data_IF_834626427361
#
_entry.id   IF_834626427361
#
_cell.length_a   1.000
_cell.length_b   1.000
_cell.length_c   1.000
_cell.angle_alpha   90.00
_cell.angle_beta   90.00
_cell.angle_gamma   90.00
#
_symmetry.space_group_name_H-M   'P 1'
#
loop_
_entity.id
_entity.type
_entity.pdbx_description
1 polymer ?
#
# COMPACT_ATOMS: atom_id res chain seq x y z
N UNK A 1 30.29 6.19 -29.85
CA UNK A 1 30.60 6.75 -29.44
C UNK A 1 32.04 7.38 -30.02
N UNK A 2 32.46 8.81 -29.92
CA UNK A 2 33.87 8.90 -30.51
C UNK A 2 35.13 8.58 -30.04
N UNK A 3 36.27 8.28 -30.15
CA UNK A 3 37.57 7.98 -30.35
C UNK A 3 38.09 9.16 -29.46
N UNK A 4 37.44 10.43 -29.36
CA UNK A 4 37.73 11.28 -28.69
C UNK A 4 37.71 11.43 -27.12
N UNK A 5 36.11 10.84 -27.21
CA UNK A 5 35.05 10.61 -26.61
C UNK A 5 35.34 9.74 -24.98
N UNK A 6 36.01 8.04 -26.36
CA UNK A 6 36.65 7.35 -24.97
C UNK A 6 38.08 7.43 -24.81
N UNK A 7 38.99 8.36 -25.28
CA UNK A 7 40.31 8.59 -24.64
C UNK A 7 40.07 9.82 -23.16
N UNK A 8 39.06 10.29 -23.26
CA UNK A 8 38.39 11.21 -22.48
C UNK A 8 38.18 10.38 -21.46
N UNK A 9 37.60 9.10 -21.30
CA UNK A 9 36.69 8.01 -20.03
C UNK A 9 38.06 7.38 -19.79
N UNK A 10 39.23 7.15 -20.44
CA UNK A 10 40.15 6.74 -19.92
C UNK A 10 41.07 7.22 -18.72
N UNK A 11 41.89 8.92 -19.44
CA UNK A 11 42.09 9.64 -18.22
C UNK A 11 40.87 10.03 -17.17
N UNK A 12 40.08 10.07 -16.83
CA UNK A 12 39.19 10.09 -15.86
C UNK A 12 39.54 9.08 -15.12
N UNK A 13 39.77 7.93 -15.78
CA UNK A 13 39.51 6.11 -14.94
C UNK A 13 40.82 6.09 -14.19
N UNK A 14 42.26 6.83 -14.97
CA UNK A 14 43.43 6.88 -14.72
C UNK A 14 43.39 7.61 -13.42
N UNK A 15 43.21 8.98 -13.82
CA UNK A 15 43.02 9.72 -12.42
C UNK A 15 42.72 9.12 -11.41
N UNK A 16 41.44 8.73 -11.64
CA UNK A 16 40.69 7.84 -10.44
C UNK A 16 41.34 6.82 -9.63
N UNK A 17 42.06 6.05 -10.02
CA UNK A 17 43.03 5.07 -9.67
C UNK A 17 44.28 6.34 -9.01
N UNK A 18 44.76 6.77 -9.70
CA UNK A 18 45.60 7.67 -9.06
C UNK A 18 45.21 7.87 -7.95
N UNK A 19 44.00 8.63 -7.73
CA UNK A 19 43.66 9.24 -6.53
C UNK A 19 43.44 7.76 -5.20
N UNK A 20 42.70 6.97 -5.19
CA UNK A 20 42.44 5.96 -4.86
C UNK A 20 43.70 4.95 -4.33
N UNK A 21 44.66 5.27 -5.22
CA UNK A 21 45.80 3.72 -4.85
C UNK A 21 47.09 4.42 -4.78
N UNK A 22 47.19 5.74 -5.82
CA UNK A 22 48.38 6.14 -5.55
C UNK A 22 48.93 7.41 -4.73
N UNK A 23 47.71 7.93 -3.70
CA UNK A 23 48.31 8.57 -2.82
C UNK A 23 47.80 10.04 -3.17
N UNK A 24 47.92 10.32 -4.85
CA UNK A 24 47.24 11.76 -5.40
C UNK A 24 46.14 12.20 -4.58
N UNK A 25 46.35 13.68 -4.10
CA UNK A 25 45.05 14.50 -3.57
C UNK A 25 44.24 15.55 -4.98
N UNK A 26 43.58 14.66 -4.92
CA UNK A 26 42.67 15.23 -6.19
C UNK A 26 42.12 16.72 -5.71
N UNK A 27 41.53 17.69 -6.70
CA UNK A 27 40.72 19.36 -5.69
C UNK A 27 39.66 18.73 -5.08
N UNK A 28 40.31 19.14 -3.83
CA UNK A 28 39.52 19.38 -2.80
C UNK A 28 38.22 20.26 -2.81
N UNK A 29 36.87 19.74 -2.67
CA UNK A 29 35.41 20.70 -2.44
C UNK A 29 35.39 21.20 -1.30
N UNK A 30 35.21 22.80 -0.77
CA UNK A 30 34.95 23.18 0.44
C UNK A 30 33.87 22.16 1.20
N UNK A 31 33.70 22.33 3.01
CA UNK A 31 33.17 21.89 3.63
C UNK A 31 31.73 21.96 3.44
N UNK A 32 31.30 22.91 3.32
CA UNK A 32 30.44 23.30 2.93
C UNK A 32 29.22 22.52 1.43
N UNK A 33 30.36 22.34 0.79
CA UNK A 33 29.83 21.85 -0.27
C UNK A 33 29.47 20.24 0.02
N UNK A 34 30.61 19.75 0.72
CA UNK A 34 30.16 18.37 1.24
C UNK A 34 28.90 18.11 2.59
N UNK A 35 28.84 19.18 3.19
CA UNK A 35 27.90 19.31 4.24
C UNK A 35 26.75 18.91 3.34
N UNK A 36 26.05 19.85 2.56
CA UNK A 36 25.20 19.87 1.13
C UNK A 36 25.35 18.63 0.80
N UNK A 37 25.95 17.55 -0.13
CA UNK A 37 25.97 16.82 -0.39
C UNK A 37 25.50 15.52 0.69
N UNK A 38 26.07 15.39 1.95
CA UNK A 38 26.04 14.61 2.91
C UNK A 38 24.22 14.42 3.21
N UNK A 39 24.27 15.79 2.98
CA UNK A 39 22.55 15.80 3.51
C UNK A 39 21.65 15.53 2.34
N UNK A 40 22.02 15.42 1.11
CA UNK A 40 21.11 15.11 -0.13
C UNK A 40 21.19 13.64 -0.46
N UNK A 41 22.55 13.37 0.02
CA UNK A 41 22.60 12.11 0.55
C UNK A 41 21.95 10.98 1.11
N UNK A 42 21.63 11.68 2.29
CA UNK A 42 20.80 10.83 3.68
C UNK A 42 19.09 11.51 3.16
N UNK A 43 18.50 12.72 2.58
CA UNK A 43 17.22 12.73 2.72
C UNK A 43 16.86 11.86 1.11
N UNK A 44 17.67 11.62 -0.09
CA UNK A 44 17.75 10.83 -0.68
C UNK A 44 17.31 9.11 -0.57
N UNK A 45 18.57 9.09 0.15
CA UNK A 45 17.71 7.18 1.10
C UNK A 45 16.94 7.28 1.83
N UNK A 46 16.86 8.26 2.55
CA UNK A 46 15.41 8.19 3.61
C UNK A 46 14.00 8.53 2.93
N UNK A 47 13.94 9.27 1.99
CA UNK A 47 12.57 9.29 0.91
C UNK A 47 12.46 7.57 0.19
N UNK A 48 13.83 7.18 -0.01
CA UNK A 48 13.17 5.88 -0.67
C UNK A 48 12.83 4.97 0.58
N UNK A 49 13.43 4.80 1.52
CA UNK A 49 13.21 3.66 2.38
C UNK A 49 12.03 3.93 3.44
N UNK A 50 11.95 5.28 3.68
CA UNK A 50 10.26 5.49 4.60
C UNK A 50 9.22 5.19 3.22
N UNK A 51 9.10 5.51 1.77
CA UNK A 51 8.31 5.02 1.05
C UNK A 51 8.27 3.63 0.93
N UNK A 52 9.22 3.17 0.55
CA UNK A 52 8.56 1.97 0.88
C UNK A 52 8.50 1.27 2.02
N UNK A 53 8.87 1.54 3.31
CA UNK A 53 8.31 1.09 4.33
C UNK A 53 6.74 1.78 4.80
N UNK A 54 6.37 2.73 3.87
CA UNK A 54 4.83 2.76 4.14
C UNK A 54 3.77 2.17 3.51
N UNK A 55 4.57 1.96 2.11
CA UNK A 55 3.60 0.92 1.23
C UNK A 55 3.60 -0.58 1.91
N UNK A 56 4.82 -1.21 2.71
CA UNK A 56 4.69 -2.44 3.53
C UNK A 56 3.94 -2.62 4.87
N UNK A 57 3.58 -0.84 5.20
CA UNK A 57 2.89 -1.16 6.43
C UNK A 57 1.17 -0.70 5.92
N UNK A 58 0.83 0.22 4.78
CA UNK A 58 -0.45 -0.01 4.49
C UNK A 58 -0.77 -1.22 3.94
N UNK A 59 -0.22 -2.01 3.24
CA UNK A 59 -0.57 -3.25 2.57
C UNK A 59 0.80 -4.63 3.07
N UNK A 60 0.63 -5.16 3.81
CA UNK A 60 1.57 -6.35 4.02
C UNK A 60 1.55 -7.44 3.14
N UNK A 61 0.57 -7.36 2.69
CA UNK A 61 -0.02 -8.88 1.47
C UNK A 61 1.30 -8.20 0.47
N UNK A 62 1.73 -9.09 -0.06
CA UNK A 62 2.67 -8.72 -1.29
C UNK A 62 1.69 -8.26 -2.68
N UNK A 63 1.04 -9.10 -3.11
CA UNK A 63 -0.48 -9.29 -4.11
C UNK A 63 -0.77 -7.94 -3.74
N UNK A 64 -1.31 -7.25 -2.69
CA UNK A 64 -2.65 -6.27 -2.61
C UNK A 64 -1.50 -4.66 -2.61
N UNK A 65 0.22 -5.11 -2.35
CA UNK A 65 1.08 -3.86 -2.18
C UNK A 65 1.26 -4.08 -3.77
N UNK A 66 1.40 -4.75 -4.73
CA UNK A 66 1.80 -4.89 -6.17
C UNK A 66 0.65 -3.92 -6.69
N UNK A 67 -0.39 -4.08 -6.37
CA UNK A 67 -1.42 -2.88 -6.98
C UNK A 67 -1.66 -1.98 -6.59
N UNK A 68 -1.50 -1.59 -4.96
CA UNK A 68 -1.54 -0.54 -4.37
C UNK A 68 -0.53 0.71 -5.30
N UNK A 69 0.79 0.15 -5.50
CA UNK A 69 1.49 1.25 -6.53
C UNK A 69 1.33 1.12 -7.49
N UNK A 70 0.10 0.74 -8.39
CA UNK A 70 -0.41 0.43 -9.57
C UNK A 70 -1.42 1.17 -10.29
N UNK A 71 -1.93 1.83 -8.48
CA UNK A 71 -3.36 2.61 -8.49
C UNK A 71 -3.55 3.80 -9.55
N UNK A 72 -2.53 4.71 -9.87
CA UNK A 72 -1.73 5.78 -10.45
C UNK A 72 -2.31 5.68 -11.84
N UNK A 73 -2.28 4.19 -12.21
CA UNK A 73 -2.24 4.26 -13.90
C UNK A 73 -3.62 3.33 -14.31
N UNK A 74 -4.21 3.03 -12.76
CA UNK A 74 -5.42 2.63 -13.47
C UNK A 74 -6.83 3.76 -13.45
N UNK A 75 -6.51 4.80 -12.36
CA UNK A 75 -7.69 6.08 -12.39
C UNK A 75 -8.07 6.76 -13.58
N UNK A 76 -6.61 6.99 -14.51
CA UNK A 76 -6.71 7.29 -15.41
C UNK A 76 -7.46 6.16 -17.24
N UNK A 77 -7.56 5.05 -16.76
CA UNK A 77 -8.00 4.32 -17.73
C UNK A 77 -9.75 4.32 -17.45
N UNK A 78 -10.11 3.81 -16.28
CA UNK A 78 -11.40 3.22 -16.02
C UNK A 78 -12.38 4.03 -15.61
N UNK A 79 -12.73 5.30 -15.20
CA UNK A 79 -13.68 5.87 -14.98
C UNK A 79 -14.69 5.34 -13.92
N UNK A 80 -14.35 4.45 -13.13
CA UNK A 80 -15.36 4.14 -12.12
C UNK A 80 -14.49 3.94 -10.79
N UNK A 81 -15.08 4.75 -9.66
CA UNK A 81 -14.84 4.82 -8.30
C UNK A 81 -14.73 3.64 -8.05
N UNK A 82 -13.53 2.19 -8.26
CA UNK A 82 -14.14 1.04 -7.46
C UNK A 82 -12.65 0.70 -6.45
N UNK A 83 -12.56 1.83 -5.69
CA UNK A 83 -11.57 1.07 -4.67
C UNK A 83 -9.97 1.01 -5.26
N UNK A 84 -9.27 0.16 -4.28
CA UNK A 84 -7.74 0.22 -4.58
C UNK A 84 -7.89 -1.01 -5.70
N UNK A 85 -8.80 -1.21 -6.13
CA UNK A 85 -8.73 -3.12 -6.77
C UNK A 85 -8.19 -3.93 -6.48
N UNK A 86 -7.75 -4.21 -5.02
CA UNK A 86 -8.28 -5.62 -4.11
C UNK A 86 -9.36 -5.39 -3.16
N UNK A 87 -9.23 -6.61 -2.27
CA UNK A 87 -9.98 -6.68 -0.92
C UNK A 87 -8.68 -6.02 0.03
N UNK A 88 -9.79 -5.82 0.96
CA UNK A 88 -8.84 -5.38 2.38
C UNK A 88 -9.27 -6.84 3.51
N UNK A 89 -8.52 -7.21 4.32
CA UNK A 89 -9.14 -8.32 5.36
C UNK A 89 -10.25 -8.09 5.94
N UNK A 90 -10.52 -6.90 6.29
CA UNK A 90 -11.76 -6.38 7.27
C UNK A 90 -13.12 -6.55 6.09
N UNK A 91 -13.41 -6.28 4.84
CA UNK A 91 -14.37 -6.83 4.29
C UNK A 91 -13.89 -8.53 3.89
N UNK A 92 -12.88 -9.45 4.34
CA UNK A 92 -13.18 -10.75 4.22
C UNK A 92 -13.45 -11.55 5.23
N UNK A 93 -13.50 -10.62 6.54
CA UNK A 93 -14.38 -11.00 7.72
C UNK A 93 -15.46 -10.61 7.58
N UNK A 94 -15.63 -9.04 7.01
CA UNK A 94 -17.27 -8.92 7.12
C UNK A 94 -18.05 -10.34 6.38
N UNK A 95 -17.49 -10.69 5.43
CA UNK A 95 -18.46 -11.33 4.59
C UNK A 95 -18.48 -13.05 5.30
N UNK A 96 -17.56 -13.17 6.03
CA UNK A 96 -17.63 -14.66 6.57
C UNK A 96 -19.14 -14.29 7.95
N UNK A 97 -18.43 -13.54 8.75
CA UNK A 97 -19.44 -12.73 9.23
C UNK A 97 -21.15 -12.86 9.07
N UNK A 98 -21.25 -11.59 7.97
CA UNK A 98 -22.62 -11.64 7.24
C UNK A 98 -23.11 -13.38 6.58
N UNK A 99 -22.17 -13.98 6.07
CA UNK A 99 -22.68 -15.35 5.77
C UNK A 99 -23.28 -15.72 6.45
N UNK A 100 -22.67 -16.66 7.91
CA UNK A 100 -22.48 -17.26 9.16
C UNK A 100 -24.08 -16.40 10.08
N UNK A 101 -23.96 -15.36 9.96
CA UNK A 101 -24.98 -14.79 10.57
C UNK A 101 -26.48 -15.23 9.82
N UNK A 102 -26.72 -14.82 8.67
CA UNK A 102 -27.43 -15.39 7.34
C UNK A 102 -28.18 -17.23 7.50
N UNK A 103 -27.24 -18.10 7.86
CA UNK A 103 -27.20 -19.24 8.16
C UNK A 103 -27.37 -19.69 9.64
N UNK A 104 -27.11 -18.90 10.28
CA UNK A 104 -27.79 -18.85 11.92
C UNK A 104 -29.42 -18.73 12.04
N UNK A 105 -29.49 -17.72 11.35
CA UNK A 105 -30.77 -16.82 11.06
C UNK A 105 -31.48 -16.19 12.48
N UNK A 106 -32.35 -15.41 12.42
CA UNK A 106 -32.66 -14.47 13.54
C UNK A 106 -33.65 -15.38 14.47
N UNK A 107 -33.83 -16.25 15.07
CA UNK A 107 -34.18 -17.03 15.69
C UNK A 107 -33.15 -17.34 17.28
N UNK A 108 -31.94 -16.67 17.37
CA UNK A 108 -30.85 -16.67 18.19
C UNK A 108 -30.30 -15.00 17.90
N UNK A 109 -29.75 -15.54 19.28
CA UNK A 109 -28.99 -13.85 19.44
C UNK A 109 -27.81 -13.44 18.79
N UNK A 110 -27.52 -14.76 18.37
CA UNK A 110 -25.91 -14.35 17.54
C UNK A 110 -25.99 -14.55 16.26
N UNK A 111 -26.88 -14.97 15.48
CA UNK A 111 -27.47 -14.62 13.63
C UNK A 111 -27.27 -13.21 13.70
N UNK A 112 -28.06 -12.43 13.93
CA UNK A 112 -28.29 -10.78 13.78
C UNK A 112 -26.69 -10.36 14.52
N UNK A 113 -26.11 -10.67 15.30
CA UNK A 113 -25.26 -9.74 16.19
C UNK A 113 -24.00 -10.08 15.04
N UNK A 114 -23.49 -11.00 14.60
CA UNK A 114 -22.53 -11.41 13.24
C UNK A 114 -23.05 -10.33 12.70
N UNK A 115 -24.50 -10.23 12.30
CA UNK A 115 -24.91 -9.24 11.31
C UNK A 115 -24.49 -8.11 11.21
N UNK A 116 -24.67 -7.50 12.97
CA UNK A 116 -24.20 -5.66 13.36
C UNK A 116 -22.52 -6.10 13.03
N UNK A 117 -22.01 -6.39 12.96
CA UNK A 117 -20.67 -6.46 13.21
C UNK A 117 -19.69 -7.14 11.98
N UNK A 118 -20.62 -7.54 10.95
CA UNK A 118 -20.27 -7.91 9.71
C UNK A 118 -20.48 -6.75 8.89
N UNK A 119 -21.71 -5.86 9.05
CA UNK A 119 -21.02 -4.23 8.52
C UNK A 119 -20.67 -3.38 9.25
N UNK A 120 -20.42 -3.76 10.11
CA UNK A 120 -19.54 -2.70 11.05
C UNK A 120 -17.70 -2.97 10.44
N UNK A 121 -17.50 -4.34 9.85
CA UNK A 121 -16.22 -4.84 9.57
C UNK A 121 -15.94 -4.31 7.66
N UNK A 122 -17.25 -4.47 7.18
CA UNK A 122 -17.71 -3.85 5.74
C UNK A 122 -17.11 -2.31 5.99
N UNK A 123 -17.88 -1.68 6.73
CA UNK A 123 -17.79 -0.24 6.70
C UNK A 123 -16.00 0.12 7.11
N UNK A 124 -15.44 -0.52 8.38
CA UNK A 124 -14.13 -0.42 8.37
C UNK A 124 -13.06 -0.60 6.96
N UNK A 125 -13.67 -1.59 6.44
CA UNK A 125 -12.60 -2.00 4.96
C UNK A 125 -12.56 -0.72 4.19
N UNK A 126 -13.59 0.05 4.04
CA UNK A 126 -14.27 0.89 2.72
C UNK A 126 -12.91 2.29 3.81
N UNK A 127 -13.49 2.32 4.83
CA UNK A 127 -12.34 3.56 5.80
C UNK A 127 -10.96 3.08 5.08
N UNK A 128 -10.44 2.02 5.62
CA UNK A 128 -9.00 1.78 5.07
C UNK A 128 -9.26 2.02 3.69
N UNK A 129 -9.57 1.50 3.24
CA UNK A 129 -9.74 1.82 1.21
C UNK A 129 -9.31 3.08 1.23
N UNK A 130 -9.83 3.97 1.98
CA UNK A 130 -9.74 5.68 1.48
C UNK A 130 -8.07 5.84 2.38
N UNK A 131 -8.22 5.07 3.84
CA UNK A 131 -6.31 5.35 3.93
C UNK A 131 -5.45 5.34 2.78
N UNK A 132 -5.75 3.85 2.38
CA UNK A 132 -4.05 3.53 0.95
C UNK A 132 -4.47 4.65 -0.21
N UNK A 133 -5.67 5.02 -0.36
CA UNK A 133 -5.79 5.53 -1.59
C UNK A 133 -5.13 7.46 -0.75
N UNK A 134 -5.28 7.43 0.17
CA UNK A 134 -5.04 9.29 0.15
C UNK A 134 -3.56 9.08 0.95
N UNK A 135 -2.71 8.10 1.65
CA UNK A 135 -1.63 8.44 1.61
C UNK A 135 -1.04 7.71 0.50
N UNK A 136 -1.48 7.07 -0.54
CA UNK A 136 -0.90 7.10 -1.73
C UNK A 136 -0.45 8.50 -2.30
N UNK A 137 -1.35 9.18 -2.72
CA UNK A 137 -2.09 10.42 -3.08
C UNK A 137 -1.06 11.54 -2.61
N UNK A 138 -1.43 11.51 -1.35
CA UNK A 138 -0.79 12.88 -0.29
C UNK A 138 0.95 12.49 0.14
N UNK A 139 1.00 11.23 0.38
CA UNK A 139 2.66 10.71 1.13
C UNK A 139 3.77 10.22 -0.21
N UNK A 140 3.06 8.93 -0.71
CA UNK A 140 4.27 8.07 -1.45
C UNK A 140 4.31 8.95 -2.38
N UNK A 141 3.47 9.51 -3.58
CA UNK A 141 3.78 9.95 -4.69
C UNK A 141 4.15 11.15 -4.75
N UNK A 142 3.89 11.93 -4.39
CA UNK A 142 5.41 13.22 -3.25
C UNK A 142 5.96 12.68 -3.34
N UNK A 143 6.63 11.78 -2.88
CA UNK A 143 7.97 11.41 -2.42
C UNK A 143 8.73 10.61 -3.41
N UNK A 144 7.54 10.03 -4.20
CA UNK A 144 8.41 9.22 -5.78
C UNK A 144 8.68 10.58 -6.69
N UNK A 145 8.08 11.60 -6.57
CA UNK A 145 7.67 12.60 -7.76
C UNK A 145 9.69 13.19 -7.36
N UNK A 146 9.56 13.47 -6.17
CA UNK A 146 10.90 13.92 -5.34
C UNK A 146 12.17 13.30 -5.63
N UNK A 147 11.79 11.73 -5.30
CA UNK A 147 13.23 11.36 -6.16
C UNK A 147 13.61 10.84 -7.52
N UNK A 148 12.34 10.67 -8.61
CA UNK A 148 12.49 10.87 -9.74
C UNK A 148 13.05 11.74 -10.75
N UNK A 149 12.53 12.85 -10.28
CA UNK A 149 13.12 14.67 -10.80
C UNK A 149 14.08 14.95 -10.27
N UNK A 150 14.13 15.94 -8.79
CA UNK A 150 14.83 16.60 -7.55
C UNK A 150 16.15 16.12 -7.60
N UNK A 151 15.72 14.93 -6.64
CA UNK A 151 17.08 14.29 -6.45
C UNK A 151 18.12 13.33 -7.54
N UNK A 152 17.32 13.01 -8.49
CA UNK A 152 18.06 12.55 -9.85
C UNK A 152 18.55 13.00 -10.87
N UNK A 153 18.00 14.54 -10.99
CA UNK A 153 18.75 15.70 -11.28
C UNK A 153 20.21 16.06 -10.71
N UNK A 154 20.40 16.21 -9.11
CA UNK A 154 21.48 16.27 -8.21
C UNK A 154 22.17 15.62 -8.57
N UNK A 155 21.69 14.12 -8.53
CA UNK A 155 22.66 12.90 -8.60
C UNK A 155 22.76 13.11 -10.57
N UNK A 156 22.56 13.41 -11.25
CA UNK A 156 23.40 13.54 -12.51
C UNK A 156 24.62 15.14 -12.39
N UNK A 157 24.26 15.91 -11.62
CA UNK A 157 25.11 16.94 -11.53
C UNK A 157 26.35 17.09 -10.55
N UNK A 158 26.22 16.45 -9.56
CA UNK A 158 27.31 15.42 -8.59
C UNK A 158 28.04 14.47 -9.32
N UNK A 159 27.57 14.14 -10.40
CA UNK A 159 28.08 12.71 -11.34
C UNK A 159 28.95 13.31 -12.69
N UNK A 160 28.49 14.71 -13.42
CA UNK A 160 29.04 15.52 -14.22
C UNK A 160 30.24 15.95 -13.70
N UNK A 161 29.92 16.69 -11.85
CA UNK A 161 31.07 17.46 -11.19
C UNK A 161 32.40 16.72 -11.10
N UNK A 162 32.10 15.53 -10.49
CA UNK A 162 33.17 14.55 -10.39
C UNK A 162 34.07 14.09 -11.41
N UNK A 163 33.09 14.02 -12.59
CA UNK A 163 33.15 13.82 -13.87
C UNK A 163 34.14 14.75 -14.85
N UNK A 164 34.24 16.41 -13.85
CA UNK A 164 34.57 17.16 -14.90
C UNK A 164 36.12 17.12 -13.52
N UNK A 165 35.86 17.52 -12.21
CA UNK A 165 36.91 17.34 -11.15
C UNK A 165 38.23 16.80 -11.61
N UNK A 166 37.93 15.24 -12.29
CA UNK A 166 38.87 14.14 -12.74
C UNK A 166 39.48 14.81 -13.77
N UNK A 167 38.83 14.92 -14.59
CA UNK A 167 39.44 15.57 -15.95
C UNK A 167 40.29 16.70 -15.82
N UNK A 168 40.16 18.12 -15.14
CA UNK A 168 40.58 18.71 -14.49
C UNK A 168 42.34 18.52 -13.87
N UNK A 169 42.03 17.67 -12.84
CA UNK A 169 42.78 17.26 -12.16
C UNK A 169 44.25 16.37 -12.89
N UNK A 170 43.77 15.89 -13.88
CA UNK A 170 44.30 15.08 -14.76
C UNK A 170 45.36 15.82 -15.36
N UNK A 171 44.63 16.79 -16.08
CA UNK A 171 45.44 17.85 -17.10
C UNK A 171 46.18 19.08 -16.41
N UNK A 172 45.98 19.35 -15.56
CA UNK A 172 46.71 19.89 -14.17
C UNK A 172 47.87 19.67 -13.75
N UNK A 173 47.92 18.16 -13.66
CA UNK A 173 49.48 16.85 -13.66
C UNK A 173 49.99 17.39 -15.02
N UNK A 174 49.71 17.66 -15.46
CA UNK A 174 50.45 17.57 -17.40
C UNK A 174 50.26 19.07 -17.58
N UNK A 175 50.54 20.36 -17.07
CA UNK A 175 51.19 21.16 -17.74
C UNK A 175 51.95 21.59 -17.62
N UNK A 176 51.88 22.20 -18.49
CA UNK A 176 53.36 22.53 -19.35
C UNK A 176 53.71 20.98 -20.84
N UNK A 177 52.91 20.24 -21.14
CA UNK A 177 52.30 18.99 -21.51
C UNK A 177 51.34 19.05 -22.50
N UNK A 178 50.21 19.72 -22.33
CA UNK A 178 48.58 20.15 -22.56
C UNK A 178 48.79 21.72 -22.74
N UNK A 179 47.89 22.11 -23.81
CA UNK A 179 47.97 23.28 -24.49
C UNK A 179 47.36 24.42 -22.78
N UNK A 180 47.81 25.46 -23.06
CA UNK A 180 47.07 26.01 -22.02
C UNK A 180 45.44 26.75 -21.60
N UNK A 181 45.13 26.43 -22.99
CA UNK A 181 43.25 26.94 -23.08
C UNK A 181 42.55 25.58 -22.86
N UNK A 182 43.52 24.54 -23.33
CA UNK A 182 42.84 22.83 -23.41
C UNK A 182 42.59 22.93 -21.28
N UNK A 183 43.61 23.22 -20.58
CA UNK A 183 43.45 23.48 -19.22
C UNK A 183 42.72 24.31 -18.53
N UNK A 184 42.51 25.81 -19.25
CA UNK A 184 41.44 26.42 -18.78
C UNK A 184 40.00 26.46 -19.27
N UNK A 185 40.18 25.67 -20.10
CA UNK A 185 38.57 25.04 -20.52
C UNK A 185 37.99 24.08 -19.74
N UNK A 186 38.95 23.49 -18.97
CA UNK A 186 38.48 21.96 -18.00
C UNK A 186 38.93 23.05 -16.70
N UNK A 187 39.06 24.03 -16.50
CA UNK A 187 38.84 24.67 -14.91
C UNK A 187 37.66 25.18 -14.91
N UNK A 188 37.12 25.82 -16.06
CA UNK A 188 35.96 26.87 -16.58
C UNK A 188 34.77 25.99 -16.53
N UNK A 189 34.77 24.78 -16.98
CA UNK A 189 33.67 23.45 -16.62
C UNK A 189 33.75 22.78 -15.60
N UNK A 190 34.89 22.75 -14.48
CA UNK A 190 34.51 22.24 -13.40
C UNK A 190 33.84 23.30 -12.43
N UNK A 191 33.77 24.63 -12.89
CA UNK A 191 33.62 25.33 -11.64
C UNK A 191 31.84 25.87 -12.13
N UNK A 192 31.69 25.66 -13.55
CA UNK A 192 30.21 26.18 -13.81
C UNK A 192 29.77 25.13 -13.60
N UNK A 193 30.25 23.60 -13.41
CA UNK A 193 29.52 22.09 -12.95
C UNK A 193 29.47 22.38 -11.10
N UNK A 194 30.37 22.99 -10.44
CA UNK A 194 30.10 22.96 -9.66
C UNK A 194 29.24 24.22 -8.63
N UNK A 195 28.86 25.19 -9.55
CA UNK A 195 27.69 26.16 -9.51
C UNK A 195 26.78 25.22 -9.25
N UNK A 196 26.04 24.80 -10.51
CA UNK A 196 25.20 24.38 -10.55
C UNK A 196 24.57 22.75 -9.82
N UNK A 197 25.83 22.53 -9.59
CA UNK A 197 25.02 21.10 -8.45
C UNK A 197 25.13 21.87 -6.97
N UNK A 198 25.78 23.07 -6.72
CA UNK A 198 25.75 23.47 -5.36
C UNK A 198 24.15 24.30 -5.28
N UNK A 199 24.22 24.67 -6.48
CA UNK A 199 22.55 25.94 -6.72
C UNK A 199 21.30 24.27 -6.43
N UNK A 200 21.45 23.43 -7.38
CA UNK A 200 20.37 22.72 -6.94
C UNK A 200 20.59 21.57 -5.47
N UNK A 201 21.55 21.46 -4.92
CA UNK A 201 21.61 20.85 -3.36
C UNK A 201 20.58 22.17 -2.82
N UNK A 202 21.36 23.71 -3.38
CA UNK A 202 20.55 24.26 -2.05
C UNK A 202 19.38 24.36 -1.80
N UNK A 203 18.99 24.52 -3.41
CA UNK A 203 17.53 24.93 -3.62
C UNK A 203 16.67 23.30 -2.99
N UNK A 204 17.32 22.41 -3.28
CA UNK A 204 16.58 21.07 -2.40
C UNK A 204 16.35 21.23 -1.12
N UNK A 205 17.18 22.07 -0.23
CA UNK A 205 17.82 21.87 1.21
C UNK A 205 16.47 22.99 1.73
N UNK A 206 16.31 23.93 1.20
CA UNK A 206 16.24 25.09 1.52
C UNK A 206 14.51 25.02 0.90
N UNK A 207 14.18 24.04 0.47
CA UNK A 207 12.69 23.54 0.07
C UNK A 207 11.97 22.26 1.15
N UNK A 208 12.99 22.43 2.53
CA UNK A 208 12.65 21.08 3.60
C UNK A 208 11.55 20.92 4.16
N UNK A 209 10.69 22.14 4.12
CA UNK A 209 9.46 22.40 4.80
C UNK A 209 8.51 21.70 4.07
N UNK A 210 8.48 21.71 2.56
CA UNK A 210 7.59 20.60 1.88
C UNK A 210 7.67 18.99 2.01
N UNK A 211 9.17 18.35 2.37
CA UNK A 211 8.36 17.31 2.97
C UNK A 211 8.07 17.03 4.60
N UNK A 212 8.42 18.22 5.71
CA UNK A 212 7.82 18.02 6.72
C UNK A 212 5.93 18.12 6.24
N UNK A 213 5.49 18.72 5.74
CA UNK A 213 4.37 18.90 5.29
C UNK A 213 4.04 17.75 4.35
N UNK A 214 4.51 17.02 3.90
CA UNK A 214 4.32 15.61 3.27
C UNK A 214 4.04 14.75 4.43
N UNK A 215 5.02 14.51 5.31
CA UNK A 215 4.56 14.18 6.62
C UNK A 215 3.47 14.28 7.27
N UNK A 216 2.96 15.94 7.47
CA UNK A 216 1.59 16.23 8.24
C UNK A 216 0.87 15.92 7.53
N UNK A 217 0.98 15.42 5.93
CA UNK A 217 -0.38 14.47 5.50
C UNK A 217 -0.60 13.07 5.61
N UNK A 218 0.53 12.41 5.75
CA UNK A 218 0.81 10.74 6.25
C UNK A 218 0.05 10.93 7.76
N UNK A 219 0.35 11.71 8.93
CA UNK A 219 -0.26 11.55 10.12
C UNK A 219 -1.87 12.15 9.94
N UNK A 220 -1.96 13.38 9.29
CA UNK A 220 -3.41 13.33 9.02
C UNK A 220 -4.26 12.32 8.59
N UNK A 221 -3.98 11.58 7.55
CA UNK A 221 -4.39 10.25 7.12
C UNK A 221 -4.69 9.22 7.43
N UNK A 222 -3.89 9.22 8.32
CA UNK A 222 -3.76 8.12 9.86
C UNK A 222 -4.73 8.32 11.52
N UNK A 223 -4.81 10.02 11.34
CA UNK A 223 -5.78 10.42 12.41
C UNK A 223 -7.07 9.87 12.15
N UNK A 224 -7.26 10.48 10.85
CA UNK A 224 -9.18 10.44 9.81
C UNK A 224 -9.60 9.21 10.03
N UNK A 225 -8.46 8.17 9.30
CA UNK A 225 -9.05 6.77 9.58
C UNK A 225 -9.16 6.25 10.91
N UNK A 226 -7.93 6.29 12.39
CA UNK A 226 -8.82 5.97 13.20
C UNK A 226 -9.60 6.71 13.80
N UNK A 227 -10.30 7.83 13.60
CA UNK A 227 -11.47 8.64 14.47
C UNK A 227 -12.49 7.79 13.43
N UNK A 228 -12.66 8.09 12.64
CA UNK A 228 -13.57 7.02 11.37
C UNK A 228 -13.58 5.57 12.24
N UNK A 229 -12.62 4.76 12.27
CA UNK A 229 -12.69 3.69 12.88
C UNK A 229 -13.43 3.66 14.29
N UNK A 230 -13.15 4.63 15.02
CA UNK A 230 -13.42 4.48 16.67
C UNK A 230 -14.71 4.65 16.17
N UNK A 231 -15.47 5.88 15.75
CA UNK A 231 -16.76 6.08 15.42
C UNK A 231 -17.66 4.98 15.13
N UNK A 232 -17.04 4.33 13.83
CA UNK A 232 -18.06 2.88 13.54
C UNK A 232 -17.77 1.49 14.59
N UNK A 233 -16.71 1.42 15.61
CA UNK A 233 -16.68 0.50 16.69
C UNK A 233 -17.42 0.99 17.70
N UNK A 234 -17.81 2.26 17.97
CA UNK A 234 -18.26 2.80 19.14
C UNK A 234 -19.86 2.63 18.70
N UNK A 235 -20.21 2.49 18.06
CA UNK A 235 -21.38 2.54 17.37
C UNK A 235 -21.97 0.58 17.24
N UNK A 236 -21.17 -0.33 16.88
CA UNK A 236 -21.30 -1.63 16.94
C UNK A 236 -21.24 -2.12 18.08
N UNK A 237 -20.21 -1.68 18.89
CA UNK A 237 -20.29 -1.76 20.97
C UNK A 237 -21.43 -1.67 21.23
N UNK A 238 -21.99 -0.33 21.42
CA UNK A 238 -23.17 0.29 22.31
C UNK A 238 -24.83 -0.87 21.73
N UNK A 239 -24.97 -1.27 20.44
CA UNK A 239 -25.76 -1.99 19.63
C UNK A 239 -25.59 -3.48 20.35
N UNK A 240 -24.30 -4.06 20.70
CA UNK A 240 -24.43 -5.41 21.24
C UNK A 240 -24.25 -4.98 22.58
N UNK A 241 -23.83 -4.16 23.61
CA UNK A 241 -24.68 -4.09 24.40
C UNK A 241 -25.51 -3.87 25.45
N UNK A 242 -26.50 -3.14 24.07
CA UNK A 242 -27.75 -3.06 24.05
C UNK A 242 -28.72 -4.51 24.36
N UNK A 243 -27.94 -5.45 22.89
CA UNK A 243 -28.68 -6.73 22.44
C UNK A 243 -27.91 -7.76 23.23
N UNK A 244 -26.90 -7.48 24.79
CA UNK A 244 -26.82 -8.24 25.77
C UNK A 244 -27.78 -8.26 26.84
N UNK A 245 -28.12 -6.71 27.16
CA UNK A 245 -29.11 -6.41 28.34
C UNK A 245 -29.98 -7.01 28.00
N UNK A 246 -30.80 -7.19 26.53
CA UNK A 246 -31.96 -7.35 26.59
C UNK A 246 -32.49 -8.88 26.30
N UNK A 247 -31.40 -9.68 25.77
CA UNK A 247 -31.70 -11.10 26.11
C UNK A 247 -31.10 -11.90 27.58
N UNK A 248 -30.50 -10.66 28.40
CA UNK A 248 -30.17 -11.28 29.99
C UNK A 248 -31.83 -11.12 30.47
N UNK A 249 -32.87 -10.43 30.46
CA UNK A 249 -33.92 -10.08 30.59
C UNK A 249 -35.02 -11.54 30.06
N UNK A 250 -34.67 -11.68 28.59
CA UNK A 250 -35.66 -12.71 28.37
C UNK A 250 -35.64 -14.00 28.77
N UNK A 251 -36.83 -14.58 29.22
CA UNK A 251 -36.73 -16.27 30.03
C UNK A 251 -35.86 -17.29 29.14
N UNK A 252 -35.42 -17.94 30.24
CA UNK A 252 -34.28 -18.91 28.94
C UNK A 252 -35.42 -20.14 28.39
N UNK A 253 -35.24 -20.39 26.89
CA UNK A 253 -36.12 -21.49 26.87
C UNK A 253 -35.58 -22.70 26.99
N UNK A 254 -36.70 -23.28 27.42
CA UNK A 254 -36.42 -24.71 28.30
C UNK A 254 -36.73 -25.56 27.34
N UNK A 255 -35.55 -26.45 27.06
CA UNK A 255 -35.80 -27.72 25.65
C UNK A 255 -36.83 -28.61 25.94
N UNK A 256 -37.73 -28.41 25.24
CA UNK A 256 -38.74 -29.68 25.08
C UNK A 256 -38.31 -30.86 24.47
N UNK A 257 -37.88 -32.22 24.80
CA UNK A 257 -37.94 -33.04 23.67
C UNK A 257 -39.12 -33.10 23.16
N UNK A 258 -38.37 -33.50 22.00
CA UNK A 258 -39.46 -34.16 20.95
C UNK A 258 -39.81 -35.53 21.08
N UNK A 259 -41.68 -36.10 21.42
CA UNK A 259 -41.65 -37.31 21.96
C UNK A 259 -40.68 -38.24 20.92
N UNK A 260 -40.49 -39.33 21.52
CA UNK A 260 -39.77 -40.51 21.13
C UNK A 260 -41.11 -41.32 20.08
N UNK A 261 -40.28 -40.90 19.07
CA UNK A 261 -41.47 -42.04 18.08
C UNK A 261 -41.77 -43.09 18.35
N UNK A 262 -43.01 -43.78 18.13
CA UNK A 262 -43.53 -44.85 18.91
C UNK A 262 -43.91 -45.81 17.81
N UNK A 263 -43.24 -46.67 17.52
CA UNK A 263 -43.33 -47.76 16.47
C UNK A 263 -44.72 -49.12 17.06
N UNK A 264 -45.73 -48.13 16.30
CA UNK A 264 -47.28 -48.86 16.42
C UNK A 264 -47.16 -50.37 15.73
N UNK A 265 -46.60 -51.16 16.53
CA UNK A 265 -46.65 -52.83 15.94
C UNK A 265 -48.27 -53.10 16.38
N UNK A 266 -49.09 -52.59 15.62
CA UNK A 266 -50.04 -53.30 15.82
C UNK A 266 -50.42 -55.33 15.17
N UNK A 267 -50.31 -56.00 15.68
CA UNK A 267 -50.09 -57.11 15.15
C UNK A 267 -51.66 -57.04 14.45
N UNK A 268 -50.90 -57.05 13.05
CA UNK A 268 -51.92 -57.53 12.24
C UNK A 268 -52.54 -59.07 12.01
N UNK A 269 -53.60 -59.24 13.07
CA UNK A 269 -53.73 -60.89 12.85
C UNK A 269 -53.78 -61.40 11.87
N UNK A 270 -52.88 -62.57 11.16
CA UNK A 270 -52.63 -62.85 9.67
C UNK A 270 -54.14 -64.06 9.59
N UNK A 271 -55.07 -63.41 8.41
CA UNK A 271 -55.54 -65.03 7.65
C UNK A 271 -55.32 -64.41 6.33
N UNK A 272 -54.07 -65.19 5.35
CA UNK A 272 -54.20 -65.21 3.96
C UNK A 272 -53.81 -64.11 3.18
N UNK A 273 -52.45 -64.10 3.40
CA UNK A 273 -51.65 -64.67 1.97
C UNK A 273 -52.08 -64.18 0.51
N UNK A 274 -50.48 -62.85 0.47
CA UNK A 274 -50.42 -62.66 -0.78
C UNK A 274 -49.54 -61.71 -1.08
N UNK A 275 -48.34 -61.98 -2.14
CA UNK A 275 -47.07 -61.30 -1.85
C UNK A 275 -47.75 -59.91 -2.94
N UNK A 276 -46.94 -58.92 -2.07
CA UNK A 276 -46.38 -57.50 -2.94
C UNK A 276 -45.98 -56.46 -2.28
N UNK A 277 -44.84 -55.93 -2.44
CA UNK A 277 -44.24 -55.16 -2.89
C UNK A 277 -44.40 -53.66 -1.57
N UNK A 278 -43.17 -53.28 -1.08
CA UNK A 278 -43.01 -52.37 -0.51
C UNK A 278 -43.75 -50.68 -1.33
N UNK A 279 -43.79 -49.98 -0.33
CA UNK A 279 -43.93 -48.47 -1.08
C UNK A 279 -43.67 -47.48 0.33
N UNK A 280 -42.58 -47.28 -0.02
CA UNK A 280 -42.41 -46.06 0.86
C UNK A 280 -43.19 -44.84 1.08
N UNK A 281 -43.72 -44.24 2.35
CA UNK A 281 -44.74 -42.86 2.49
C UNK A 281 -43.95 -42.08 1.86
N UNK A 282 -44.79 -41.28 1.19
CA UNK A 282 -44.23 -39.75 0.56
C UNK A 282 -44.55 -38.71 1.71
N UNK A 283 -43.61 -37.56 2.02
CA UNK A 283 -43.82 -36.61 2.80
C UNK A 283 -44.53 -35.55 2.01
N UNK A 284 -45.80 -34.70 2.45
CA UNK A 284 -46.86 -33.90 2.44
C UNK A 284 -46.97 -32.86 2.28
N UNK A 285 -46.41 -32.33 1.17
CA UNK A 285 -46.92 -30.77 0.94
C UNK A 285 -46.70 -29.45 1.60
N UNK A 286 -45.29 -28.56 1.13
CA UNK A 286 -45.47 -27.77 1.07
C UNK A 286 -46.55 -26.61 0.53
N UNK A 287 -47.34 -25.97 1.01
CA UNK A 287 -48.54 -24.80 0.45
C UNK A 287 -47.83 -23.47 -0.41
N UNK A 288 -48.83 -23.50 -1.77
CA UNK A 288 -48.02 -22.87 -2.62
C UNK A 288 -48.17 -21.54 -2.49
N UNK A 289 -47.73 -20.70 -3.03
CA UNK A 289 -47.66 -19.06 -3.14
C UNK A 289 -48.81 -18.94 -4.77
N UNK A 290 -49.63 -18.07 -4.98
CA UNK A 290 -50.24 -18.03 -6.39
C UNK A 290 -49.99 -16.02 -6.28
N UNK A 291 -49.93 -16.26 -7.70
CA UNK A 291 -50.26 -14.91 -8.38
C UNK A 291 -48.56 -14.92 -9.79
N UNK A 292 -49.06 -14.90 -10.86
CA UNK A 292 -50.02 -14.19 -12.09
C UNK A 292 -49.41 -13.57 -13.39
N UNK A 293 -50.00 -14.19 -14.02
CA UNK A 293 -49.62 -14.61 -15.54
C UNK A 293 -49.77 -12.83 -16.74
N UNK A 294 -48.64 -13.06 -17.46
CA UNK A 294 -48.99 -12.08 -18.35
C UNK A 294 -47.90 -12.26 -19.58
N UNK A 295 -48.34 -12.88 -20.78
CA UNK A 295 -47.95 -12.71 -22.01
C UNK A 295 -47.10 -11.81 -22.82
N UNK A 296 -46.61 -11.76 -23.36
CA UNK A 296 -45.71 -12.02 -24.83
C UNK A 296 -44.46 -11.78 -25.05
#
# INVERSE_FOLDING_TARGET
MSVAGLKKQFHKATQKVSEKVGGAEGTKLDEDFKEMERKVDVTSRAVMEIMARTTEYLQPNPASRARLNMLNTMSKIRGQEKGPGYQQAEALLADAMLKFGKELGDDCNFGPALGDVGEAMRELSEVKDSLDIDVKQNFIDPLQNLHDKDLREIQHHLKKLEGRRLDFDYKKKRQGKIPDEELRAALEKFDESKEVAELSMFNLLEMDIEQVSQLSALVQAQLEYHRQATQILQQVSSKLEERIKDASVQPRREYQPKPRMSLDLSENNQHNGGLSNATTPKPSSKRRWKGGVGNI
#
